data_IF_145842430415
#
_entry.id   IF_145842430415
#
_cell.length_a   1.000
_cell.length_b   1.000
_cell.length_c   1.000
_cell.angle_alpha   90.00
_cell.angle_beta   90.00
_cell.angle_gamma   90.00
#
_symmetry.space_group_name_H-M   'P 1'
#
loop_
_entity.id
_entity.type
_entity.pdbx_description
1 polymer ?
#
# COMPACT_ATOMS: atom_id res chain seq x y z
N UNK A 1 -3.41 -14.25 13.25
CA UNK A 1 -3.22 -14.01 14.30
C UNK A 1 -1.54 -13.30 14.10
N UNK A 2 -0.79 -14.39 13.17
CA UNK A 2 0.73 -14.05 13.49
C UNK A 2 0.74 -13.05 12.80
N UNK A 3 0.25 -12.55 11.15
CA UNK A 3 0.16 -12.10 9.95
C UNK A 3 0.32 -10.31 11.18
N UNK A 4 -1.05 -10.43 12.01
CA UNK A 4 -0.96 -8.92 12.44
C UNK A 4 -0.40 -8.60 13.80
N UNK A 5 0.31 -9.86 14.51
CA UNK A 5 1.41 -9.73 15.62
C UNK A 5 2.80 -8.96 14.99
N UNK A 6 3.42 -10.05 13.41
CA UNK A 6 4.37 -9.06 13.03
C UNK A 6 4.09 -8.02 12.26
N UNK A 7 3.08 -7.53 11.50
CA UNK A 7 2.54 -6.07 11.10
C UNK A 7 2.72 -5.21 12.51
N UNK A 8 2.22 -5.17 13.41
CA UNK A 8 1.92 -4.13 14.40
C UNK A 8 3.45 -4.10 15.13
N UNK A 9 3.90 -5.27 15.47
CA UNK A 9 5.44 -5.24 15.54
C UNK A 9 6.06 -4.06 14.56
N UNK A 10 6.41 -4.97 13.69
CA UNK A 10 7.17 -4.00 12.47
C UNK A 10 7.08 -2.34 12.43
N UNK A 11 5.45 -1.95 12.63
CA UNK A 11 4.98 -0.65 12.33
C UNK A 11 5.69 0.23 13.92
N UNK A 12 5.18 -0.26 15.11
CA UNK A 12 5.46 -0.18 16.12
C UNK A 12 7.43 0.31 16.12
N UNK A 13 8.26 -0.66 15.68
CA UNK A 13 9.53 -0.12 15.89
C UNK A 13 10.28 0.56 14.73
N UNK A 14 8.84 0.82 13.39
CA UNK A 14 9.06 1.53 12.76
C UNK A 14 9.12 3.30 12.89
N UNK A 15 7.57 3.57 13.86
CA UNK A 15 7.48 4.86 14.50
C UNK A 15 8.49 5.53 15.50
N UNK A 16 8.52 4.12 16.43
CA UNK A 16 9.16 4.26 17.34
C UNK A 16 11.27 4.89 17.07
N UNK A 17 11.11 4.18 15.95
CA UNK A 17 13.12 4.84 15.65
C UNK A 17 13.33 5.63 14.80
N UNK A 18 11.75 6.73 13.78
CA UNK A 18 11.66 8.24 13.50
C UNK A 18 10.64 8.52 14.21
N UNK A 19 10.23 9.03 14.75
CA UNK A 19 9.02 9.77 15.38
C UNK A 19 8.84 10.56 14.15
N UNK A 20 7.38 10.95 13.87
CA UNK A 20 6.80 12.30 13.43
C UNK A 20 6.99 11.81 11.34
N UNK A 21 8.46 10.63 11.44
CA UNK A 21 8.36 10.51 9.72
C UNK A 21 6.95 9.49 9.53
N UNK A 22 6.52 9.77 8.26
CA UNK A 22 5.56 9.34 7.50
C UNK A 22 5.63 7.72 7.24
N UNK A 23 4.75 7.08 8.15
CA UNK A 23 5.05 5.32 7.81
C UNK A 23 3.87 5.03 7.17
N UNK A 24 4.14 4.34 5.71
CA UNK A 24 2.69 4.31 5.07
C UNK A 24 2.29 3.16 4.55
N UNK A 25 1.39 1.88 4.85
CA UNK A 25 0.61 1.06 4.97
C UNK A 25 0.11 0.38 3.32
N UNK A 26 0.11 -0.34 2.62
CA UNK A 26 -0.28 -0.68 1.58
C UNK A 26 -1.32 -1.79 1.65
N UNK A 27 -2.24 -2.11 1.48
CA UNK A 27 -3.14 -3.08 1.28
C UNK A 27 -2.53 -4.06 -0.11
N UNK A 28 -3.21 -5.29 0.04
CA UNK A 28 -2.71 -6.32 -1.46
C UNK A 28 -3.16 -5.63 -2.55
N UNK A 29 -1.74 -5.33 -3.79
CA UNK A 29 -2.86 -4.74 -4.78
C UNK A 29 -3.68 -5.83 -5.81
N UNK A 30 -4.32 -5.41 -6.10
CA UNK A 30 -5.90 -5.83 -7.25
C UNK A 30 -4.68 -6.76 -8.39
N UNK A 31 -5.52 -8.07 -8.47
CA UNK A 31 -5.31 -9.25 -9.06
C UNK A 31 -5.98 -10.34 -8.79
N UNK A 32 -6.14 -11.29 -9.71
CA UNK A 32 -7.19 -12.27 -9.85
C UNK A 32 -8.02 -12.36 -8.95
N UNK A 33 -7.86 -12.32 -7.72
CA UNK A 33 -8.24 -13.38 -6.08
C UNK A 33 -9.16 -12.14 -5.67
N UNK A 34 -9.14 -10.56 -6.54
CA UNK A 34 -10.07 -9.67 -6.24
C UNK A 34 -11.48 -9.49 -7.12
N UNK A 35 -11.36 -10.56 -7.86
CA UNK A 35 -12.39 -10.87 -9.31
C UNK A 35 -12.96 -12.30 -9.29
N UNK A 36 -12.90 -12.90 -8.68
CA UNK A 36 -13.38 -14.33 -8.48
C UNK A 36 -14.71 -14.82 -7.99
N UNK A 37 -15.65 -14.97 -8.75
CA UNK A 37 -17.09 -15.02 -8.46
C UNK A 37 -17.65 -15.72 -7.10
N UNK A 38 -16.81 -16.79 -7.00
CA UNK A 38 -17.00 -17.43 -5.55
C UNK A 38 -15.45 -17.23 -4.58
N UNK A 39 -15.74 -16.46 -3.33
CA UNK A 39 -13.99 -16.38 -2.67
C UNK A 39 -13.41 -17.83 -2.34
N UNK A 40 -12.37 -18.06 -3.04
CA UNK A 40 -11.73 -19.22 -2.29
C UNK A 40 -11.04 -18.22 -1.03
N UNK A 41 -9.93 -19.47 -0.23
CA UNK A 41 -9.11 -19.33 0.41
C UNK A 41 -8.20 -18.15 0.21
N UNK A 42 -8.06 -18.19 -0.95
CA UNK A 42 -7.15 -17.01 -0.80
C UNK A 42 -7.71 -15.72 -1.07
N UNK A 43 -8.51 -15.55 -1.55
CA UNK A 43 -9.41 -14.51 -1.26
C UNK A 43 -9.78 -14.28 0.42
N UNK A 44 -10.42 -14.46 0.53
CA UNK A 44 -10.76 -14.30 2.18
C UNK A 44 -9.61 -13.93 2.73
N UNK A 45 -8.25 -14.71 3.18
CA UNK A 45 -6.86 -14.60 3.51
C UNK A 45 -6.44 -13.16 3.26
N UNK A 46 -6.75 -12.60 1.63
CA UNK A 46 -6.16 -10.96 1.27
C UNK A 46 -6.96 -9.84 1.98
N UNK A 47 -8.53 -9.86 2.07
CA UNK A 47 -9.23 -9.49 2.81
C UNK A 47 -9.10 -9.48 4.43
N UNK A 48 -8.74 -10.65 4.78
CA UNK A 48 -7.98 -10.40 6.47
C UNK A 48 -6.78 -9.56 6.60
N UNK A 49 -5.70 -9.57 5.46
CA UNK A 49 -5.07 -9.00 6.01
C UNK A 49 -5.09 -7.52 5.52
N UNK A 50 -5.92 -7.02 4.65
CA UNK A 50 -6.17 -5.90 4.29
C UNK A 50 -6.97 -4.82 5.51
N UNK A 51 -8.18 -5.81 5.94
CA UNK A 51 -8.62 -5.31 7.40
C UNK A 51 -7.66 -5.15 8.64
N UNK A 52 -6.62 -6.00 8.60
CA UNK A 52 -5.75 -6.03 9.66
C UNK A 52 -4.82 -4.61 9.68
N UNK A 53 -4.52 -4.49 8.08
CA UNK A 53 -3.32 -3.31 7.83
C UNK A 53 -4.14 -1.85 8.01
N UNK A 54 -5.34 -1.75 7.44
CA UNK A 54 -6.51 -1.30 7.83
C UNK A 54 -6.63 -0.90 9.90
N UNK A 55 -6.67 -1.47 10.06
CA UNK A 55 -6.57 -1.90 11.43
C UNK A 55 -5.78 -1.01 12.26
N UNK A 56 -4.68 -1.30 12.05
CA UNK A 56 -3.32 -1.12 12.61
C UNK A 56 -3.21 0.08 12.15
N UNK A 57 -3.11 0.99 10.76
CA UNK A 57 -3.44 2.47 10.75
C UNK A 57 -4.19 3.16 11.49
N UNK A 58 -5.65 2.69 11.56
CA UNK A 58 -6.61 3.21 12.71
C UNK A 58 -5.70 3.14 14.35
N UNK A 59 -5.65 2.62 15.03
CA UNK A 59 -4.61 2.45 16.02
C UNK A 59 -3.31 3.23 15.84
N UNK A 60 -2.40 3.82 14.99
CA UNK A 60 -1.57 4.25 14.86
C UNK A 60 -1.08 6.14 14.05
N UNK A 61 -2.81 6.00 14.15
CA UNK A 61 -3.00 7.28 13.00
C UNK A 61 -2.27 8.93 13.90
N UNK A 62 -2.31 8.50 15.20
CA UNK A 62 -1.59 10.03 15.69
C UNK A 62 0.09 9.69 15.67
N UNK A 63 0.97 8.63 14.86
CA UNK A 63 2.11 8.57 15.03
C UNK A 63 2.27 8.63 13.42
N UNK A 64 1.97 9.21 12.60
CA UNK A 64 1.84 9.96 11.27
C UNK A 64 1.72 8.17 10.24
N UNK A 65 0.90 7.44 10.68
CA UNK A 65 0.82 6.21 9.63
C UNK A 65 -0.07 6.63 9.10
N UNK A 66 -0.08 6.05 7.90
CA UNK A 66 -1.38 6.36 6.41
C UNK A 66 -1.26 4.80 5.76
N UNK A 67 -2.50 5.07 5.39
CA UNK A 67 -2.89 3.63 4.60
C UNK A 67 -2.70 4.20 3.15
N UNK A 68 -2.17 3.35 1.77
CA UNK A 68 -2.82 3.41 0.34
C UNK A 68 -3.37 2.07 0.24
N UNK A 69 -4.02 2.39 -0.52
CA UNK A 69 -5.27 1.28 -1.33
C UNK A 69 -4.72 0.76 -2.06
N UNK A 70 -4.33 -0.94 -1.82
CA UNK A 70 -3.34 -1.36 -3.53
C UNK A 70 -4.03 -1.39 -4.73
N UNK A 71 -5.31 -1.83 -4.94
CA UNK A 71 -6.17 -1.29 -5.77
C UNK A 71 -6.02 -0.72 -6.15
N UNK A 72 -5.59 0.97 -5.82
CA UNK A 72 -5.44 2.32 -6.53
C UNK A 72 -4.31 2.28 -7.14
N UNK A 73 -3.30 1.19 -6.39
CA UNK A 73 -1.59 1.28 -7.17
C UNK A 73 -1.82 0.38 -8.15
N UNK A 74 -2.37 -0.45 -8.28
CA UNK A 74 -2.73 -1.49 -9.82
C UNK A 74 -3.97 -1.12 -10.15
N UNK A 75 -4.53 -0.37 -10.52
CA UNK A 75 -5.87 -0.13 -11.13
C UNK A 75 -6.62 -0.61 -12.03
N UNK A 76 -5.88 -1.02 -13.23
CA UNK A 76 -6.26 -2.09 -14.03
C UNK A 76 -5.42 -3.75 -14.16
N UNK A 77 -6.57 -4.59 -14.33
CA UNK A 77 -5.59 -5.65 -14.66
C UNK A 77 -4.49 -6.07 -15.78
N UNK A 78 -4.82 -5.41 -16.99
CA UNK A 78 -4.10 -5.56 -18.09
C UNK A 78 -2.32 -5.10 -17.58
N UNK A 79 -2.22 -4.59 -16.50
CA UNK A 79 -1.33 -3.84 -15.81
C UNK A 79 -0.39 -5.28 -15.50
N UNK A 80 -0.89 -6.87 -15.35
CA UNK A 80 -0.48 -7.78 -14.97
C UNK A 80 0.05 -8.37 -15.72
N UNK A 81 0.73 -9.57 -15.90
CA UNK A 81 0.73 -10.39 -16.58
C UNK A 81 0.19 -12.06 -16.95
N UNK A 82 0.18 -12.67 -17.42
CA UNK A 82 -0.97 -13.93 -17.67
C UNK A 82 -1.26 -14.43 -16.69
N UNK A 83 -0.69 -14.33 -15.46
CA UNK A 83 -1.39 -14.72 -14.28
C UNK A 83 -1.94 -14.13 -13.36
N UNK A 84 -2.08 -12.81 -14.08
CA UNK A 84 -3.28 -11.82 -13.43
C UNK A 84 -2.56 -11.73 -12.05
N UNK A 85 -1.05 -11.96 -12.01
CA UNK A 85 -1.06 -11.54 -10.11
C UNK A 85 0.57 -10.33 -10.45
N UNK A 86 1.55 -11.40 -11.14
CA UNK A 86 2.50 -10.14 -11.19
C UNK A 86 2.70 -9.10 -12.15
N UNK A 87 2.85 -7.83 -12.11
CA UNK A 87 3.29 -6.92 -13.38
C UNK A 87 3.97 -7.27 -14.42
N UNK A 88 3.94 -6.42 -15.29
CA UNK A 88 5.23 -6.82 -16.56
C UNK A 88 5.38 -5.18 -16.43
N UNK A 89 6.08 -5.10 -17.79
CA UNK A 89 7.00 -3.90 -17.75
C UNK A 89 6.23 -2.14 -17.39
N UNK A 90 5.65 -2.17 -18.01
CA UNK A 90 4.74 -1.66 -18.06
C UNK A 90 3.56 -0.79 -17.05
N UNK A 91 3.48 -2.53 -16.79
CA UNK A 91 2.74 -2.38 -15.29
C UNK A 91 3.11 -1.63 -14.24
N UNK A 92 4.60 -2.10 -13.83
CA UNK A 92 5.70 -1.39 -13.27
C UNK A 92 5.77 0.30 -13.43
N UNK A 93 5.44 0.39 -14.48
CA UNK A 93 5.68 1.80 -14.43
C UNK A 93 4.47 2.53 -14.14
N UNK A 94 3.45 2.12 -14.54
CA UNK A 94 1.92 2.67 -14.34
C UNK A 94 2.04 2.45 -12.75
N UNK A 95 2.44 1.37 -11.89
CA UNK A 95 2.44 1.29 -10.48
C UNK A 95 3.09 2.61 -10.01
N UNK A 96 4.16 2.78 -10.41
CA UNK A 96 5.12 3.97 -9.99
C UNK A 96 4.25 5.07 -9.77
N UNK A 97 3.98 5.71 -11.39
CA UNK A 97 3.05 6.68 -11.29
C UNK A 97 2.25 6.85 -10.58
N UNK A 98 1.30 5.62 -10.42
CA UNK A 98 -0.02 5.87 -9.64
C UNK A 98 0.29 6.05 -7.70
N UNK A 99 1.44 5.31 -7.64
CA UNK A 99 1.78 5.13 -6.07
C UNK A 99 2.69 6.89 -5.91
N UNK A 100 3.28 7.10 -6.78
CA UNK A 100 3.56 8.57 -6.68
C UNK A 100 2.67 9.77 -6.69
N UNK A 101 1.89 9.64 -7.88
CA UNK A 101 0.39 10.30 -7.14
C UNK A 101 0.08 10.46 -5.93
N UNK A 102 -0.35 9.01 -5.36
CA UNK A 102 -0.68 9.18 -3.84
C UNK A 102 -0.16 9.38 -2.77
N UNK A 103 1.02 8.82 -3.05
CA UNK A 103 2.55 9.67 -2.01
C UNK A 103 2.52 11.12 -1.61
N UNK A 104 2.31 12.11 -2.81
CA UNK A 104 2.17 13.00 -2.60
C UNK A 104 1.44 14.07 -1.73
N UNK A 105 0.03 14.05 -1.36
CA UNK A 105 -0.86 14.69 -0.43
C UNK A 105 0.10 14.47 0.62
N UNK A 106 0.61 13.02 0.62
CA UNK A 106 0.90 12.17 2.23
C UNK A 106 2.38 13.15 2.71
N UNK A 107 3.30 13.45 1.60
CA UNK A 107 4.10 13.59 1.51
C UNK A 107 4.73 15.34 1.84
N UNK A 108 3.32 16.16 0.84
CA UNK A 108 3.46 17.62 1.23
C UNK A 108 3.86 18.15 1.79
N UNK A 109 3.88 17.51 3.60
CA UNK A 109 4.49 18.79 4.77
C UNK A 109 5.58 17.71 4.83
N UNK A 110 6.27 17.03 4.59
CA UNK A 110 7.63 16.62 4.53
C UNK A 110 8.49 16.75 3.52
N UNK A 111 7.99 17.72 2.23
CA UNK A 111 9.09 18.03 1.03
C UNK A 111 9.57 19.27 1.51
N UNK A 112 11.31 19.58 1.74
CA UNK A 112 12.02 19.91 2.35
C UNK A 112 12.15 21.11 1.71
N UNK A 113 12.14 20.44 -0.22
CA UNK A 113 13.00 21.29 -1.41
C UNK A 113 12.07 20.80 -2.17
N UNK A 114 11.20 22.09 -3.02
CA UNK A 114 11.19 23.11 -4.01
C UNK A 114 12.24 21.36 -5.33
N UNK A 115 11.90 20.56 -6.38
CA UNK A 115 12.81 20.88 -7.17
C UNK A 115 12.78 21.69 -7.56
N UNK A 116 14.02 22.29 -8.37
CA UNK A 116 13.99 23.52 -9.25
C UNK A 116 12.90 23.56 -10.63
N UNK A 117 12.03 24.05 -10.87
CA UNK A 117 11.06 24.27 -12.34
C UNK A 117 12.42 23.42 -13.55
N UNK A 118 11.88 22.76 -13.83
CA UNK A 118 12.26 21.88 -14.97
C UNK A 118 12.28 22.91 -16.06
N UNK A 119 13.25 23.53 -16.82
CA UNK A 119 13.45 24.59 -18.12
C UNK A 119 11.93 24.27 -19.05
#
# INVERSE_FOLDING_TARGET
EEFEKRARHLVARCTAAKPGRPVILITIFRNAAHHLVTPDEITIRQEDFDRILRQITRDHRDRNVHLIEGVDVVDDLSCLTSDLLHPHDFGHARMAENLARLLKPILAPFSTHSLPDNP
#
